data_IF_935340515116
#
_entry.id   IF_935340515116
#
_cell.length_a   1.000
_cell.length_b   1.000
_cell.length_c   1.000
_cell.angle_alpha   90.00
_cell.angle_beta   90.00
_cell.angle_gamma   90.00
#
_symmetry.space_group_name_H-M   'P 1'
#
loop_
_entity.id
_entity.type
_entity.pdbx_description
1 polymer ?
#
# COMPACT_ATOMS: atom_id res chain seq x y z
N UNK A 1 11.99 5.57 2.00
CA UNK A 1 10.93 5.85 3.05
C UNK A 1 10.11 7.27 2.58
N UNK A 2 10.64 8.08 2.96
CA UNK A 2 10.24 9.51 3.45
C UNK A 2 9.74 9.84 1.98
N UNK A 3 10.70 9.62 0.74
CA UNK A 3 10.24 10.33 -0.60
C UNK A 3 8.75 9.56 -0.06
N UNK A 4 8.52 8.54 -0.22
CA UNK A 4 7.03 7.08 -0.27
C UNK A 4 6.04 8.36 0.51
N UNK A 5 6.74 8.72 1.80
CA UNK A 5 5.60 9.18 2.45
C UNK A 5 5.09 10.54 1.89
N UNK A 6 6.26 10.96 1.13
CA UNK A 6 5.95 12.77 1.15
C UNK A 6 4.71 12.53 -0.12
N UNK A 7 5.39 11.53 -1.07
CA UNK A 7 3.99 11.56 -2.47
C UNK A 7 3.04 11.32 -1.73
N UNK A 8 2.69 10.09 -1.09
CA UNK A 8 1.80 9.22 -0.98
C UNK A 8 0.91 10.69 0.02
N UNK A 9 1.56 12.13 0.75
CA UNK A 9 0.98 13.12 1.37
C UNK A 9 -0.13 13.67 0.44
N UNK A 10 0.74 14.04 -0.51
CA UNK A 10 0.35 14.98 -1.59
C UNK A 10 -0.89 14.66 -2.76
N UNK A 11 -1.36 13.38 -2.56
CA UNK A 11 -2.71 12.58 -3.34
C UNK A 11 -3.88 12.83 -2.85
N UNK A 12 -4.55 13.56 -3.17
CA UNK A 12 -6.40 14.43 -2.51
C UNK A 12 -7.30 13.11 -2.37
N UNK A 13 -6.96 11.80 -2.85
CA UNK A 13 -7.81 10.75 -2.31
C UNK A 13 -7.42 10.15 -0.61
N UNK A 14 -6.30 10.25 -0.38
CA UNK A 14 -5.75 9.91 1.02
C UNK A 14 -5.77 10.91 2.11
N UNK A 15 -7.08 10.47 3.36
CA UNK A 15 -6.57 11.38 4.46
C UNK A 15 -5.35 10.78 5.14
N UNK A 16 -4.46 11.61 6.10
CA UNK A 16 -2.60 10.53 6.59
C UNK A 16 -3.25 11.23 7.97
N UNK A 17 -3.18 10.07 8.72
CA UNK A 17 -2.88 9.79 10.42
C UNK A 17 -1.75 9.44 11.09
N UNK A 18 -0.49 10.70 11.84
CA UNK A 18 -0.01 10.75 11.94
C UNK A 18 -0.12 10.05 13.49
N UNK A 19 0.53 8.41 13.39
CA UNK A 19 0.68 7.41 15.08
C UNK A 19 1.56 7.24 15.19
N UNK A 20 1.95 7.35 17.11
CA UNK A 20 2.86 6.78 17.39
C UNK A 20 3.65 5.48 16.64
N UNK A 21 2.96 4.57 15.62
CA UNK A 21 4.07 3.65 14.78
C UNK A 21 4.36 4.31 13.42
N UNK A 22 3.93 5.36 13.05
CA UNK A 22 4.23 6.09 11.70
C UNK A 22 2.77 6.59 10.94
N UNK A 23 2.85 7.34 9.78
CA UNK A 23 2.20 7.36 9.44
C UNK A 23 0.83 6.36 8.82
N UNK A 24 -0.50 6.86 8.76
CA UNK A 24 -1.59 5.69 8.11
C UNK A 24 -2.60 6.61 6.97
N UNK A 25 -2.70 5.97 6.29
CA UNK A 25 -3.33 6.62 4.93
C UNK A 25 -4.51 5.70 5.12
N UNK A 26 -6.04 6.72 4.72
CA UNK A 26 -7.09 6.09 4.80
C UNK A 26 -7.82 7.07 3.17
N UNK A 27 -9.12 5.73 2.87
CA UNK A 27 -9.49 6.64 1.97
C UNK A 27 -10.88 6.04 2.34
N UNK A 28 -11.98 7.52 2.27
CA UNK A 28 -13.22 7.20 2.85
C UNK A 28 -13.46 7.00 4.47
N UNK A 29 -12.37 6.92 5.27
CA UNK A 29 -12.47 6.12 6.49
C UNK A 29 -11.76 4.91 6.38
N UNK A 30 -11.35 4.31 5.18
CA UNK A 30 -10.80 3.06 5.50
C UNK A 30 -9.35 3.14 5.37
N UNK A 31 -8.72 2.67 6.70
CA UNK A 31 -7.58 2.74 6.28
C UNK A 31 -6.64 1.21 4.91
N UNK A 32 -6.23 1.95 4.33
CA UNK A 32 -5.29 1.27 3.10
C UNK A 32 -3.97 1.35 2.86
N UNK A 33 -3.20 2.31 3.78
CA UNK A 33 -1.66 2.49 3.83
C UNK A 33 -1.24 2.19 5.55
N UNK A 34 -0.61 1.43 5.39
CA UNK A 34 0.26 1.72 7.31
C UNK A 34 1.72 1.02 7.02
N UNK A 35 2.32 1.90 7.38
CA UNK A 35 4.25 1.70 7.43
C UNK A 35 4.23 0.82 9.15
N UNK A 36 5.33 -0.02 8.69
CA UNK A 36 5.28 -1.56 9.54
C UNK A 36 6.58 -1.90 10.04
N UNK A 37 7.77 -0.94 9.42
CA UNK A 37 8.92 -0.56 9.70
C UNK A 37 9.76 0.39 8.75
N UNK A 38 10.98 0.70 8.65
CA UNK A 38 11.94 1.28 8.26
C UNK A 38 11.55 1.44 6.14
N UNK A 39 10.97 0.17 5.76
CA UNK A 39 11.35 -0.01 4.27
C UNK A 39 10.08 -0.60 4.21
N UNK A 40 8.91 -1.13 5.09
CA UNK A 40 8.25 -1.95 4.92
C UNK A 40 6.75 -1.25 5.13
N UNK A 41 5.98 -1.32 4.41
CA UNK A 41 4.75 -0.78 3.86
C UNK A 41 3.40 -1.76 3.69
N UNK A 42 2.47 -2.01 4.33
CA UNK A 42 0.68 -2.74 3.76
C UNK A 42 0.41 -1.83 3.24
N UNK A 43 -0.30 -2.34 2.19
CA UNK A 43 -1.26 -1.91 1.12
C UNK A 43 -2.68 -2.72 1.51
N UNK A 44 -3.74 -2.54 1.67
CA UNK A 44 -5.10 -3.23 1.53
C UNK A 44 -5.37 -3.27 0.56
N UNK A 45 -5.39 -4.23 -0.35
CA UNK A 45 -6.16 -4.43 -1.57
C UNK A 45 -7.69 -4.95 -1.70
N UNK A 46 -8.16 -5.41 -0.95
CA UNK A 46 -9.14 -6.79 -0.82
C UNK A 46 -9.01 -8.16 -1.64
N UNK A 47 -9.59 -9.13 -1.66
CA UNK A 47 -9.48 -10.88 -1.62
C UNK A 47 -9.35 -10.64 -2.99
N UNK A 48 -10.97 -10.00 -3.55
CA UNK A 48 -10.75 -9.68 -5.01
C UNK A 48 -9.41 -9.29 -5.85
N UNK A 49 -8.95 -8.01 -5.67
CA UNK A 49 -8.08 -7.65 -5.75
C UNK A 49 -7.24 -8.09 -6.13
N UNK A 50 -6.84 -8.99 -4.60
CA UNK A 50 -5.30 -9.90 -4.97
C UNK A 50 -5.46 -10.95 -5.38
N UNK A 51 -6.55 -11.62 -5.66
CA UNK A 51 -6.83 -13.26 -6.77
C UNK A 51 -6.47 -12.63 -8.09
N UNK A 52 -7.23 -11.42 -8.57
CA UNK A 52 -6.89 -10.66 -9.93
C UNK A 52 -5.63 -10.63 -10.21
N UNK A 53 -4.39 -10.10 -9.39
CA UNK A 53 -3.28 -9.51 -9.24
C UNK A 53 -2.11 -10.71 -9.28
N UNK A 54 -3.11 -11.81 -8.28
CA UNK A 54 -2.03 -12.84 -7.56
C UNK A 54 -0.67 -13.10 -8.68
N UNK A 55 -1.25 -13.55 -10.36
CA UNK A 55 0.20 -13.87 -10.96
C UNK A 55 1.28 -12.80 -11.15
N UNK A 56 1.26 -11.66 -11.10
CA UNK A 56 2.41 -10.26 -11.12
C UNK A 56 2.78 -10.34 -9.70
N UNK A 57 1.88 -10.31 -8.60
CA UNK A 57 1.97 -9.71 -7.31
C UNK A 57 3.12 -11.07 -6.95
N UNK A 58 3.29 -12.28 -7.51
CA UNK A 58 4.00 -13.60 -7.06
C UNK A 58 5.18 -13.32 -7.93
N UNK A 59 5.14 -12.39 -9.18
CA UNK A 59 6.57 -12.05 -9.93
C UNK A 59 7.92 -11.13 -8.92
N UNK A 60 6.94 -10.34 -8.61
CA UNK A 60 7.79 -9.41 -7.46
C UNK A 60 8.15 -9.58 -6.38
N UNK A 61 9.59 -9.90 -5.95
CA UNK A 61 10.00 -10.47 -4.97
C UNK A 61 9.58 -9.24 -4.10
N UNK A 62 9.62 -8.12 -3.89
CA UNK A 62 9.06 -7.24 -2.74
C UNK A 62 8.05 -7.31 -2.10
N UNK A 63 6.83 -8.13 -2.55
CA UNK A 63 6.01 -8.14 -2.37
C UNK A 63 5.03 -9.39 -1.64
N UNK A 64 4.65 -9.16 -0.69
CA UNK A 64 3.84 -10.27 0.19
C UNK A 64 2.47 -10.45 0.40
N UNK A 65 1.77 -11.14 0.11
CA UNK A 65 0.43 -11.42 0.29
C UNK A 65 0.51 -11.86 1.63
N UNK A 66 -0.23 -11.11 2.56
CA UNK A 66 -0.77 -11.63 3.94
C UNK A 66 -1.54 -12.73 3.76
N UNK A 67 -1.64 -13.17 5.11
CA UNK A 67 -2.86 -14.73 5.47
C UNK A 67 -4.23 -13.94 5.08
N UNK A 68 -4.58 -12.87 5.66
CA UNK A 68 -5.68 -12.08 5.54
C UNK A 68 -6.27 -12.23 4.30
N UNK A 69 -5.45 -12.02 3.21
CA UNK A 69 -5.62 -11.84 1.55
C UNK A 69 -6.42 -10.45 1.03
N UNK A 70 -6.32 -9.57 2.33
CA UNK A 70 -6.92 -8.18 2.05
C UNK A 70 -5.48 -7.38 1.98
N UNK A 71 -4.29 -7.89 2.38
CA UNK A 71 -3.28 -6.65 2.55
C UNK A 71 -2.16 -7.36 1.78
N UNK A 72 -0.99 -7.06 1.18
CA UNK A 72 0.03 -7.61 0.72
C UNK A 72 1.39 -6.30 1.49
N UNK A 73 2.21 -7.13 1.90
CA UNK A 73 3.56 -6.23 2.40
C UNK A 73 4.33 -5.55 1.21
N UNK A 74 5.09 -4.37 0.95
CA UNK A 74 5.92 -4.00 -0.30
C UNK A 74 6.86 -3.86 0.23
N UNK A 75 8.43 -4.37 0.59
CA UNK A 75 9.39 -3.49 0.92
C UNK A 75 9.39 -2.66 -0.22
N UNK A 76 9.95 -1.30 0.21
CA UNK A 76 10.44 -0.33 -0.58
C UNK A 76 12.03 0.00 -0.18
N UNK A 77 13.14 -0.43 -1.00
CA UNK A 77 14.58 -0.19 -1.16
C UNK A 77 14.71 0.11 -2.33
N UNK A 78 14.27 0.45 -3.41
CA UNK A 78 15.16 1.00 -4.56
C UNK A 78 14.12 1.62 -5.21
N UNK A 79 14.14 2.39 -6.05
CA UNK A 79 12.70 3.61 -6.90
C UNK A 79 12.17 2.76 -7.49
N UNK A 80 12.28 1.58 -8.62
CA UNK A 80 11.39 0.82 -8.76
C UNK A 80 9.96 0.34 -7.84
N UNK A 81 10.54 0.30 -6.62
CA UNK A 81 9.37 -0.39 -5.27
C UNK A 81 8.83 0.79 -4.71
N UNK A 82 9.22 2.10 -4.92
CA UNK A 82 8.85 3.04 -4.56
C UNK A 82 7.18 2.91 -5.71
N UNK A 83 7.64 3.04 -6.94
CA UNK A 83 6.56 2.63 -8.26
C UNK A 83 5.78 1.90 -7.83
N UNK A 84 5.92 0.74 -7.79
CA UNK A 84 5.14 -0.53 -7.31
C UNK A 84 4.09 -0.20 -6.02
N UNK A 85 4.97 0.53 -5.19
CA UNK A 85 4.45 1.03 -3.85
C UNK A 85 2.74 2.15 -4.44
N UNK A 86 2.90 2.87 -5.61
CA UNK A 86 2.09 3.98 -5.42
C UNK A 86 0.96 3.47 -6.83
N UNK A 87 1.58 2.14 -7.60
CA UNK A 87 0.91 1.37 -8.37
C UNK A 87 -0.23 0.55 -7.21
N UNK A 88 0.27 -0.14 -6.57
CA UNK A 88 -1.13 -0.64 -5.34
C UNK A 88 -1.12 0.15 -4.96
N UNK A 89 -1.18 1.36 -4.47
CA UNK A 89 -2.05 2.55 -3.53
C UNK A 89 -2.98 3.00 -4.41
N UNK A 90 -2.75 3.04 -5.66
CA UNK A 90 -3.83 3.40 -6.86
C UNK A 90 -4.74 2.14 -6.96
N UNK A 91 -4.56 1.03 -6.78
CA UNK A 91 -5.21 -0.02 -7.02
C UNK A 91 -5.97 -0.12 -5.90
N UNK A 92 -5.44 -0.09 -4.42
CA UNK A 92 -6.08 0.15 -3.33
C UNK A 92 -7.19 1.41 -3.08
N UNK A 93 -6.65 2.25 -3.56
CA UNK A 93 -7.98 3.46 -4.08
C UNK A 93 -9.18 3.11 -4.09
N UNK A 94 -8.75 2.46 -5.37
CA UNK A 94 -10.09 2.22 -6.80
C UNK A 94 -10.49 1.18 -6.25
N UNK A 95 -10.01 -0.16 -5.17
CA UNK A 95 -10.79 -0.90 -4.50
C UNK A 95 -11.83 -0.47 -3.13
N UNK A 96 -11.24 0.33 -2.90
CA UNK A 96 -12.34 1.20 -1.49
C UNK A 96 -13.14 2.16 -1.70
N UNK A 97 -13.22 3.05 -3.48
CA UNK A 97 -13.87 3.76 -3.74
C UNK A 97 -15.15 3.39 -4.46
N UNK A 98 -16.45 3.55 -4.67
CA UNK A 98 -17.42 3.12 -5.75
C UNK A 98 -17.32 3.55 -6.64
#
# INVERSE_FOLDING_TARGET
MARAVAELRSWPALAVSDTRRGPVFAVRGTEILRLTGADKVQVRLTVPAIDRLGPYLRDCDQVRTLPDKAWVAVRVDAEPDLELLLALTSVAIKAHVP
#
